data_IF_450416505627
#
_entry.id   IF_450416505627
#
_cell.length_a   1.000
_cell.length_b   1.000
_cell.length_c   1.000
_cell.angle_alpha   90.00
_cell.angle_beta   90.00
_cell.angle_gamma   90.00
#
_symmetry.space_group_name_H-M   'P 1'
#
loop_
_entity.id
_entity.type
_entity.pdbx_description
1 polymer ?
#
# COMPACT_ATOMS: atom_id res chain seq x y z
N UNK A 1 50.86 -40.51 -57.49
CA UNK A 1 49.96 -41.24 -57.67
C UNK A 1 49.67 -41.93 -56.04
N UNK A 2 48.85 -40.98 -55.11
CA UNK A 2 48.32 -41.16 -54.18
C UNK A 2 46.29 -41.48 -54.12
N UNK A 3 46.36 -41.98 -52.77
CA UNK A 3 44.81 -42.29 -53.20
C UNK A 3 44.22 -41.19 -52.53
N UNK A 4 43.07 -41.35 -52.98
CA UNK A 4 41.67 -40.56 -52.28
C UNK A 4 40.99 -41.41 -51.03
N UNK A 5 40.67 -40.57 -49.94
CA UNK A 5 40.23 -40.70 -49.10
C UNK A 5 38.30 -40.52 -49.45
N UNK A 6 37.70 -41.40 -49.21
CA UNK A 6 36.25 -41.55 -48.64
C UNK A 6 36.29 -41.12 -47.17
N UNK A 7 35.52 -39.77 -47.22
CA UNK A 7 34.65 -39.68 -45.68
C UNK A 7 33.58 -39.16 -45.62
N UNK A 8 33.00 -39.74 -45.38
CA UNK A 8 31.26 -39.17 -44.46
C UNK A 8 32.01 -40.25 -42.92
N UNK A 9 30.89 -40.01 -41.76
CA UNK A 9 29.95 -39.28 -41.89
C UNK A 9 30.03 -38.08 -40.36
N UNK A 10 29.71 -37.16 -40.07
CA UNK A 10 27.95 -37.47 -39.19
C UNK A 10 27.13 -36.36 -38.14
N UNK A 11 25.92 -36.18 -38.58
CA UNK A 11 25.13 -35.33 -37.79
C UNK A 11 25.26 -35.65 -36.47
N UNK A 12 25.80 -34.06 -36.17
CA UNK A 12 25.61 -33.42 -34.98
C UNK A 12 25.58 -31.78 -34.93
N UNK A 13 24.49 -31.36 -35.13
CA UNK A 13 24.09 -29.96 -35.19
C UNK A 13 22.94 -29.68 -35.11
N UNK A 14 22.18 -30.09 -34.19
CA UNK A 14 20.69 -30.10 -34.53
C UNK A 14 19.91 -30.60 -32.97
N UNK A 15 20.57 -30.31 -31.48
CA UNK A 15 20.14 -30.56 -30.56
C UNK A 15 20.55 -29.68 -29.86
N UNK A 16 21.12 -28.57 -29.73
CA UNK A 16 21.16 -27.33 -28.55
C UNK A 16 20.11 -26.25 -28.69
N UNK A 17 19.47 -25.83 -29.61
CA UNK A 17 18.37 -24.63 -30.28
C UNK A 17 17.14 -24.69 -29.26
N UNK A 18 16.66 -26.03 -28.84
CA UNK A 18 15.51 -25.88 -27.79
C UNK A 18 15.65 -25.79 -26.60
N UNK A 19 16.91 -26.05 -25.67
CA UNK A 19 16.67 -26.37 -24.29
C UNK A 19 16.60 -24.55 -23.70
N UNK A 20 16.77 -23.42 -24.65
CA UNK A 20 16.92 -21.78 -24.29
C UNK A 20 15.75 -21.64 -24.20
N UNK A 21 14.56 -21.95 -24.97
CA UNK A 21 13.48 -21.13 -24.61
C UNK A 21 12.27 -21.60 -23.56
N UNK A 22 12.52 -22.23 -22.72
CA UNK A 22 11.69 -22.28 -21.92
C UNK A 22 11.50 -21.93 -20.95
N UNK A 23 12.68 -20.96 -20.33
CA UNK A 23 12.20 -20.00 -19.40
C UNK A 23 11.48 -18.78 -19.17
N UNK A 24 10.70 -19.51 -19.38
CA UNK A 24 9.28 -18.49 -19.75
C UNK A 24 8.96 -17.63 -18.44
N UNK A 25 9.23 -16.81 -18.91
CA UNK A 25 9.67 -15.38 -17.66
C UNK A 25 8.32 -15.83 -16.28
N UNK A 26 9.04 -16.32 -14.97
CA UNK A 26 8.53 -16.25 -13.92
C UNK A 26 8.40 -14.63 -13.61
N UNK A 27 7.81 -13.46 -13.71
CA UNK A 27 7.89 -12.67 -13.43
C UNK A 27 7.61 -11.81 -11.68
N UNK A 28 8.72 -12.34 -11.22
CA UNK A 28 8.78 -12.29 -9.82
C UNK A 28 7.46 -10.94 -9.62
N UNK A 29 6.61 -10.46 -9.42
CA UNK A 29 5.72 -9.75 -8.73
C UNK A 29 6.70 -9.22 -7.41
N UNK A 30 6.69 -8.09 -7.67
CA UNK A 30 7.33 -7.36 -6.34
C UNK A 30 6.81 -6.89 -5.09
N UNK A 31 7.40 -6.72 -3.76
CA UNK A 31 6.69 -6.53 -3.01
C UNK A 31 6.29 -4.94 -3.24
N UNK A 32 5.13 -4.53 -2.79
CA UNK A 32 4.31 -3.56 -2.74
C UNK A 32 4.61 -3.15 -1.59
N UNK A 33 5.18 -1.54 -1.10
CA UNK A 33 5.05 -0.91 0.26
C UNK A 33 3.38 0.14 0.39
N UNK A 34 3.06 -0.23 1.24
CA UNK A 34 2.05 0.88 1.50
C UNK A 34 2.26 1.66 3.12
N UNK A 35 2.62 2.84 2.77
CA UNK A 35 2.25 3.37 4.37
C UNK A 35 1.13 4.04 4.07
N UNK A 36 0.35 3.42 5.54
CA UNK A 36 -1.06 3.97 5.42
C UNK A 36 -1.24 4.71 7.07
N UNK A 37 -2.28 5.85 7.22
CA UNK A 37 -3.11 6.37 8.58
C UNK A 37 -3.12 4.93 9.58
N UNK A 38 -3.16 5.01 10.50
CA UNK A 38 -3.98 4.18 11.45
C UNK A 38 -5.05 3.92 11.61
N UNK A 39 -5.88 4.76 11.11
CA UNK A 39 -7.17 4.99 10.93
C UNK A 39 -7.62 3.90 9.77
N UNK A 40 -6.46 4.06 8.80
CA UNK A 40 -7.07 3.03 7.75
C UNK A 40 -6.74 1.60 7.94
N UNK A 41 -6.18 1.16 9.10
CA UNK A 41 -5.32 -0.14 8.99
C UNK A 41 -6.68 -1.38 8.63
N UNK A 42 -8.14 -1.05 9.08
CA UNK A 42 -9.10 -2.31 8.46
C UNK A 42 -9.13 -2.56 7.16
N UNK A 43 -9.13 -1.34 6.35
CA UNK A 43 -9.95 -1.24 5.66
C UNK A 43 -8.13 -1.47 4.46
N UNK A 44 -7.16 -1.60 4.93
CA UNK A 44 -5.97 -1.33 4.08
C UNK A 44 -5.69 -3.33 3.98
N UNK A 45 -5.92 -3.73 5.15
CA UNK A 45 -5.63 -5.28 5.62
C UNK A 45 -6.25 -5.69 4.28
N UNK A 46 -8.00 -5.21 4.41
CA UNK A 46 -9.10 -6.05 3.45
C UNK A 46 -8.77 -5.88 2.17
N UNK A 47 -7.99 -4.92 2.02
CA UNK A 47 -7.54 -4.37 0.59
C UNK A 47 -6.25 -5.23 0.15
N UNK A 48 -5.33 -5.55 0.70
CA UNK A 48 -3.97 -5.86 0.59
C UNK A 48 -4.57 -7.60 0.50
N UNK A 49 -5.24 -8.03 1.15
CA UNK A 49 -5.67 -9.30 1.10
C UNK A 49 -6.26 -9.76 -0.44
N UNK A 50 -7.33 -8.75 -0.72
CA UNK A 50 -7.90 -8.41 -1.88
C UNK A 50 -6.97 -8.96 -3.35
N UNK A 51 -6.14 -7.89 -2.85
CA UNK A 51 -5.05 -7.52 -4.37
C UNK A 51 -4.16 -8.79 -4.69
N UNK A 52 -3.63 -9.12 -3.21
CA UNK A 52 -2.99 -10.37 -3.17
C UNK A 52 -3.68 -11.44 -3.76
N UNK A 53 -4.83 -12.09 -3.64
CA UNK A 53 -5.65 -12.85 -4.14
C UNK A 53 -5.66 -12.42 -5.82
N UNK A 54 -5.96 -11.53 -6.21
CA UNK A 54 -6.33 -11.38 -7.49
C UNK A 54 -4.77 -11.36 -8.33
N UNK A 55 -3.58 -11.14 -7.63
CA UNK A 55 -2.38 -10.99 -8.21
C UNK A 55 -1.21 -11.92 -7.07
N UNK A 56 -1.45 -13.40 -8.05
CA UNK A 56 -0.61 -14.14 -7.33
C UNK A 56 1.01 -13.97 -7.65
N UNK A 57 1.75 -14.37 -6.28
CA UNK A 57 3.09 -13.56 -6.38
C UNK A 57 3.40 -12.05 -5.76
N UNK A 58 2.18 -11.44 -6.04
CA UNK A 58 2.60 -9.78 -5.54
C UNK A 58 2.45 -9.92 -3.81
N UNK A 59 3.00 -9.30 -3.78
CA UNK A 59 3.20 -9.13 -1.71
C UNK A 59 2.62 -7.47 -1.82
N UNK A 60 1.49 -7.42 -0.61
CA UNK A 60 1.60 -6.06 0.37
C UNK A 60 2.27 -5.93 1.36
N UNK A 61 3.42 -4.69 1.60
CA UNK A 61 3.87 -4.60 2.70
C UNK A 61 2.86 -3.75 3.78
N UNK A 62 2.41 -3.79 4.62
CA UNK A 62 1.34 -2.92 5.21
C UNK A 62 2.74 -2.25 6.50
N UNK A 63 2.56 -0.79 6.31
CA UNK A 63 3.40 0.23 7.52
C UNK A 63 2.35 1.02 7.77
N UNK A 64 1.11 0.41 9.31
CA UNK A 64 0.93 1.76 9.82
C UNK A 64 0.96 2.75 10.84
N UNK A 65 0.45 3.89 10.80
CA UNK A 65 1.41 4.97 11.72
C UNK A 65 0.41 6.19 11.70
N UNK A 66 0.53 7.47 13.08
CA UNK A 66 0.10 8.78 12.70
C UNK A 66 0.40 8.55 11.03
N UNK A 67 -0.26 10.44 10.33
CA UNK A 67 0.20 10.13 9.02
C UNK A 67 1.95 10.99 9.04
N UNK A 68 1.72 12.31 9.65
CA UNK A 68 2.71 13.02 10.00
C UNK A 68 4.39 12.27 9.97
N UNK A 69 4.08 11.47 11.37
CA UNK A 69 5.07 10.38 11.42
C UNK A 69 5.65 9.60 10.25
N UNK A 70 4.33 8.93 9.52
CA UNK A 70 4.93 8.09 8.11
C UNK A 70 5.52 9.06 7.08
N UNK A 71 4.75 10.25 7.13
CA UNK A 71 5.63 11.35 5.95
C UNK A 71 7.17 11.25 6.18
N UNK A 72 7.28 11.59 7.81
CA UNK A 72 9.01 11.92 8.23
C UNK A 72 9.78 10.47 8.31
N UNK A 73 8.90 9.17 8.17
CA UNK A 73 9.74 8.28 7.71
C UNK A 73 10.67 8.06 6.06
N UNK A 74 9.23 8.54 5.12
CA UNK A 74 9.08 8.77 3.79
C UNK A 74 10.29 9.76 3.35
N UNK A 75 10.24 10.94 3.87
CA UNK A 75 11.85 12.01 4.18
C UNK A 75 12.93 11.96 4.76
N UNK A 76 13.00 10.75 5.53
CA UNK A 76 14.25 9.88 5.89
C UNK A 76 14.88 8.78 4.46
N UNK A 77 14.31 8.40 3.76
CA UNK A 77 14.09 7.75 2.64
C UNK A 77 13.82 6.06 2.97
N UNK A 78 12.71 6.31 3.42
CA UNK A 78 12.02 4.53 3.93
C UNK A 78 11.18 4.62 2.23
N UNK A 79 11.38 3.06 1.80
CA UNK A 79 10.57 3.04 0.65
C UNK A 79 9.09 3.40 0.77
N UNK A 80 8.32 3.82 -0.15
CA UNK A 80 7.24 3.64 0.25
C UNK A 80 6.42 3.76 -1.50
N UNK A 81 5.89 2.91 -1.85
CA UNK A 81 5.32 2.79 -3.16
C UNK A 81 3.99 3.58 -2.78
N UNK A 82 2.97 3.71 -1.76
CA UNK A 82 1.56 3.99 -1.44
C UNK A 82 1.46 4.71 -0.40
N UNK A 83 1.28 5.94 -0.14
CA UNK A 83 0.63 7.15 1.19
C UNK A 83 -0.55 7.41 0.74
N UNK A 84 -0.87 6.55 2.00
CA UNK A 84 -2.14 7.32 2.58
C UNK A 84 -2.22 7.87 3.69
N UNK A 85 -2.76 9.72 3.45
CA UNK A 85 -2.53 10.01 5.11
C UNK A 85 -4.19 10.58 5.48
N UNK A 86 -4.54 10.85 6.39
CA UNK A 86 -5.72 10.91 7.08
C UNK A 86 -5.97 12.24 7.13
N UNK A 87 -5.34 13.24 6.80
CA UNK A 87 -5.62 14.50 6.48
C UNK A 87 -4.78 15.05 5.23
N UNK A 88 -5.36 16.25 4.95
CA UNK A 88 -4.97 17.13 3.82
C UNK A 88 -3.70 17.88 3.73
N UNK A 89 -3.39 18.37 4.98
CA UNK A 89 -2.48 19.23 5.32
C UNK A 89 -0.73 18.31 5.63
N UNK A 90 -0.88 16.84 5.76
CA UNK A 90 0.07 16.27 5.83
C UNK A 90 0.46 15.72 4.31
N UNK A 91 -0.97 15.66 3.42
CA UNK A 91 -0.39 15.22 1.72
C UNK A 91 0.01 16.40 1.57
N UNK A 92 -0.67 17.63 1.41
CA UNK A 92 -0.03 18.93 1.09
C UNK A 92 1.52 19.00 1.32
N UNK A 93 2.26 18.68 2.49
CA UNK A 93 3.68 18.67 2.71
C UNK A 93 4.30 17.62 1.58
N UNK A 94 3.77 16.31 2.17
CA UNK A 94 4.52 15.34 0.97
C UNK A 94 4.60 15.53 -0.40
N UNK A 95 3.27 16.12 -1.22
CA UNK A 95 3.59 17.25 -2.17
C UNK A 95 4.62 17.72 -2.39
N UNK A 96 4.52 18.37 -1.33
CA UNK A 96 5.75 20.07 -1.70
C UNK A 96 7.66 19.18 -1.47
N UNK A 97 7.43 18.51 -0.81
CA UNK A 97 8.53 17.74 -0.13
C UNK A 97 9.42 16.67 -1.37
N UNK A 98 8.07 16.57 -2.39
CA UNK A 98 8.35 15.58 -3.77
C UNK A 98 8.20 14.44 -3.53
N UNK A 99 7.56 13.72 -2.43
CA UNK A 99 7.32 12.70 -2.41
C UNK A 99 6.00 12.09 -2.43
N UNK A 100 5.10 13.01 -3.03
CA UNK A 100 4.18 12.29 -3.96
C UNK A 100 4.33 13.19 -5.06
N UNK A 101 3.66 12.04 -6.17
CA UNK A 101 3.41 12.72 -7.31
C UNK A 101 1.75 14.21 -7.10
N UNK A 102 1.98 15.02 -7.93
CA UNK A 102 0.60 15.76 -7.88
C UNK A 102 -0.46 15.11 -8.72
N UNK A 103 0.33 13.99 -9.83
CA UNK A 103 -1.08 13.46 -10.72
C UNK A 103 -1.53 12.38 -10.43
N UNK A 104 -0.85 11.76 -9.10
CA UNK A 104 -1.60 10.51 -8.89
C UNK A 104 -1.96 10.98 -7.22
N UNK A 105 -2.17 11.69 -6.58
CA UNK A 105 -2.83 12.50 -5.48
C UNK A 105 -4.48 12.08 -5.50
N UNK A 106 -5.37 11.75 -4.59
CA UNK A 106 -6.34 11.76 -4.90
C UNK A 106 -7.13 11.74 -3.79
N UNK A 107 -8.71 12.09 -3.68
CA UNK A 107 -9.06 12.13 -2.68
C UNK A 107 -10.11 11.05 -2.92
N UNK A 108 -9.81 9.92 -1.90
CA UNK A 108 -10.77 9.05 -2.20
C UNK A 108 -11.45 8.47 -1.14
N UNK A 109 -11.15 9.01 0.55
CA UNK A 109 -12.05 8.57 1.78
C UNK A 109 -12.71 9.97 2.30
N UNK A 110 -13.66 10.45 2.92
CA UNK A 110 -13.79 11.28 4.33
C UNK A 110 -14.12 10.73 5.34
N UNK A 111 -14.00 11.33 6.70
CA UNK A 111 -14.37 11.13 7.76
C UNK A 111 -15.66 11.83 8.64
N UNK A 112 -16.13 11.56 9.04
CA UNK A 112 -16.87 13.05 10.48
C UNK A 112 -16.76 12.77 11.53
N UNK A 113 -16.42 14.01 12.48
CA UNK A 113 -16.64 13.73 13.37
C UNK A 113 -18.05 13.70 14.18
N UNK A 114 -18.14 13.01 15.00
CA UNK A 114 -19.58 12.54 15.90
C UNK A 114 -19.38 12.41 17.29
N UNK A 115 -20.35 12.45 18.31
CA UNK A 115 -20.97 12.54 19.36
C UNK A 115 -21.29 10.82 19.89
N UNK A 116 -20.68 10.65 20.39
CA UNK A 116 -21.28 9.09 21.18
C UNK A 116 -21.67 9.45 22.40
N UNK A 117 -22.91 8.97 22.90
CA UNK A 117 -23.17 8.75 24.63
C UNK A 117 -23.97 7.27 24.88
N UNK A 118 -24.00 7.26 26.32
CA UNK A 118 -24.34 6.20 26.55
C UNK A 118 -25.59 5.64 26.01
N UNK A 119 -26.29 4.37 26.06
CA UNK A 119 -27.45 3.97 25.65
C UNK A 119 -28.40 4.90 26.91
N UNK A 120 -28.12 4.53 27.83
CA UNK A 120 -29.08 4.72 28.92
C UNK A 120 -28.78 6.63 29.56
N UNK A 121 -28.20 7.96 28.94
CA UNK A 121 -28.05 8.70 28.84
C UNK A 121 -29.17 9.64 29.26
N UNK A 122 -29.60 10.00 30.00
CA UNK A 122 -30.69 10.46 30.64
C UNK A 122 -30.94 12.19 29.72
N UNK A 123 -29.54 12.55 29.40
CA UNK A 123 -29.97 13.84 28.41
C UNK A 123 -29.08 13.89 27.82
N UNK A 124 -28.69 13.08 26.11
CA UNK A 124 -27.81 13.08 25.46
C UNK A 124 -27.29 14.46 24.89
N UNK A 125 -26.17 14.39 24.41
CA UNK A 125 -26.30 16.20 23.55
C UNK A 125 -26.79 15.67 22.41
N UNK A 126 -27.27 17.28 22.21
CA UNK A 126 -27.89 17.25 20.69
C UNK A 126 -26.77 18.59 19.93
N UNK A 127 -26.37 18.73 20.82
CA UNK A 127 -25.25 20.22 20.25
C UNK A 127 -23.82 19.70 20.95
N UNK A 128 -22.68 20.37 19.86
CA UNK A 128 -21.20 20.54 20.74
C UNK A 128 -21.26 21.51 22.22
N UNK A 129 -22.10 22.41 22.09
CA UNK A 129 -22.18 23.62 23.07
C UNK A 129 -22.86 22.10 24.49
N UNK A 130 -23.40 21.07 24.24
CA UNK A 130 -24.22 20.78 25.16
C UNK A 130 -23.22 20.10 25.85
N UNK A 131 -21.92 19.64 25.78
CA UNK A 131 -20.75 18.69 26.44
C UNK A 131 -20.13 20.18 27.39
N UNK A 132 -20.23 21.38 27.47
CA UNK A 132 -19.90 22.20 28.36
C UNK A 132 -20.52 22.14 30.01
N UNK A 133 -22.42 21.59 29.52
CA UNK A 133 -23.10 21.37 30.63
C UNK A 133 -22.60 21.07 32.29
N UNK A 134 -23.33 21.34 33.18
CA UNK A 134 -22.26 20.51 34.40
C UNK A 134 -22.86 18.95 34.63
N UNK A 135 -23.75 18.72 33.78
CA UNK A 135 -24.16 17.09 33.85
C UNK A 135 -23.04 16.05 32.84
N UNK A 136 -22.34 16.81 32.31
CA UNK A 136 -21.21 16.07 31.23
C UNK A 136 -20.15 15.93 32.27
N UNK A 137 -19.70 14.68 33.38
CA UNK A 137 -18.88 14.82 34.14
C UNK A 137 -17.32 14.62 33.16
N UNK A 138 -16.98 13.75 32.15
CA UNK A 138 -16.54 13.88 31.05
C UNK A 138 -16.69 13.50 29.53
N UNK A 139 -15.79 13.69 29.23
CA UNK A 139 -15.18 13.88 27.49
C UNK A 139 -14.09 13.19 27.50
N UNK A 140 -14.21 12.42 26.45
CA UNK A 140 -13.07 11.24 25.80
C UNK A 140 -13.16 11.69 24.73
N UNK A 141 -11.92 11.65 23.60
CA UNK A 141 -11.67 12.12 22.55
C UNK A 141 -10.81 10.78 21.70
N UNK A 142 -11.59 10.44 20.89
CA UNK A 142 -10.77 9.41 20.05
C UNK A 142 -10.57 9.52 18.62
N UNK A 143 -9.48 9.27 18.22
CA UNK A 143 -8.57 9.73 17.12
C UNK A 143 -8.90 8.53 16.20
#
# INVERSE_FOLDING_TARGET
MEPVPLAFPSLKRSLTACLLAGLASVALAGDITVSAAASLTNAFKDIAKGFEAARPGSKVLLNFGASGALLQQMAKGAPVDVFASADQETMDAAQQQGLVRAADRQDFVRNALVVIAPVDAKAPPAALKDLAAPGVARVALAL
#
